data_IF_900663821541
#
_entry.id   IF_900663821541
#
_cell.length_a   1.000
_cell.length_b   1.000
_cell.length_c   1.000
_cell.angle_alpha   90.00
_cell.angle_beta   90.00
_cell.angle_gamma   90.00
#
_symmetry.space_group_name_H-M   'P 1'
#
loop_
_entity.id
_entity.type
_entity.pdbx_description
1 polymer ?
#
# COMPACT_ATOMS: atom_id res chain seq x y z
N UNK A 1 13.51 -25.97 -29.69
CA UNK A 1 14.18 -25.26 -28.80
C UNK A 1 14.51 -25.55 -27.51
N UNK A 2 15.50 -26.11 -26.71
CA UNK A 2 15.68 -26.81 -26.15
C UNK A 2 15.46 -26.23 -24.88
N UNK A 3 15.09 -27.32 -23.68
CA UNK A 3 15.39 -27.20 -22.28
C UNK A 3 16.45 -26.66 -21.62
N UNK A 4 16.15 -25.53 -20.80
CA UNK A 4 17.24 -25.17 -20.29
C UNK A 4 18.64 -26.00 -19.71
N UNK A 5 19.74 -25.75 -19.85
CA UNK A 5 21.07 -25.86 -19.50
C UNK A 5 21.48 -24.94 -18.60
N UNK A 6 21.14 -25.90 -17.53
CA UNK A 6 21.38 -25.13 -15.91
C UNK A 6 22.76 -25.99 -15.83
N UNK A 7 23.95 -25.61 -15.58
CA UNK A 7 25.71 -26.42 -15.20
C UNK A 7 24.84 -27.08 -13.47
N UNK A 8 25.73 -28.26 -13.94
CA UNK A 8 25.72 -28.67 -11.99
C UNK A 8 25.96 -27.67 -11.08
N UNK A 9 25.40 -27.72 -9.82
CA UNK A 9 25.50 -26.93 -9.18
C UNK A 9 26.45 -27.63 -8.10
N UNK A 10 27.89 -26.76 -8.53
CA UNK A 10 29.26 -27.48 -7.90
C UNK A 10 28.76 -27.80 -6.15
N UNK A 11 29.12 -28.98 -5.82
CA UNK A 11 28.71 -29.74 -4.45
C UNK A 11 30.16 -29.55 -3.50
N UNK A 12 30.80 -28.49 -3.68
CA UNK A 12 31.98 -27.72 -3.02
C UNK A 12 31.69 -26.30 -2.50
N UNK A 13 30.24 -25.94 -2.89
CA UNK A 13 29.72 -24.63 -2.43
C UNK A 13 29.13 -24.58 -1.18
N UNK A 14 30.18 -23.89 -0.14
CA UNK A 14 29.02 -23.83 0.98
C UNK A 14 27.56 -23.47 0.81
N UNK A 15 26.75 -23.90 1.79
CA UNK A 15 25.23 -23.65 1.75
C UNK A 15 25.03 -21.93 1.86
N UNK A 16 24.50 -21.76 1.61
CA UNK A 16 23.88 -20.02 1.52
C UNK A 16 23.86 -19.72 3.02
N UNK A 17 24.53 -18.35 3.31
CA UNK A 17 24.50 -18.59 4.74
C UNK A 17 22.85 -18.25 4.96
N UNK A 18 22.41 -18.61 6.21
CA UNK A 18 21.18 -18.52 6.66
C UNK A 18 20.83 -16.88 7.52
N UNK A 19 19.33 -16.13 6.53
CA UNK A 19 19.50 -15.06 6.50
C UNK A 19 19.52 -14.52 7.72
N UNK A 20 19.68 -13.55 8.33
CA UNK A 20 20.04 -13.01 9.60
C UNK A 20 18.55 -12.97 10.32
N UNK A 21 18.20 -13.28 11.69
CA UNK A 21 16.96 -13.25 12.14
C UNK A 21 16.29 -12.26 12.14
N UNK A 22 14.73 -12.32 12.00
CA UNK A 22 13.77 -10.59 12.11
C UNK A 22 13.91 -10.27 13.28
N UNK A 23 13.60 -8.64 13.20
CA UNK A 23 13.90 -8.11 14.69
C UNK A 23 12.55 -8.75 15.41
N UNK A 24 12.48 -8.08 16.30
CA UNK A 24 10.96 -8.12 17.00
C UNK A 24 10.03 -6.88 16.44
N UNK A 25 8.90 -7.48 16.72
CA UNK A 25 7.72 -6.54 16.29
C UNK A 25 7.23 -6.48 17.47
N UNK A 26 6.80 -5.21 17.93
CA UNK A 26 5.44 -4.44 18.72
C UNK A 26 4.03 -4.39 18.41
N UNK A 27 3.03 -4.91 18.61
CA UNK A 27 2.46 -4.07 17.79
C UNK A 27 1.79 -3.03 18.28
N UNK A 28 1.20 -1.87 17.43
CA UNK A 28 0.87 -0.69 17.15
C UNK A 28 -0.94 -0.49 17.21
N UNK A 29 -0.96 -1.19 16.17
CA UNK A 29 -2.40 -1.07 15.94
C UNK A 29 -3.07 -2.63 15.76
N UNK A 30 -4.15 -3.60 16.78
CA UNK A 30 -4.21 -4.79 16.75
C UNK A 30 -5.55 -4.89 15.39
N UNK A 31 -5.89 -6.19 15.80
CA UNK A 31 -6.48 -6.60 14.75
C UNK A 31 -7.89 -5.74 14.40
N UNK A 32 -8.74 -5.77 15.94
CA UNK A 32 -10.40 -5.19 16.41
C UNK A 32 -9.91 -3.78 16.05
N UNK A 33 -8.97 -3.12 15.99
CA UNK A 33 -8.64 -1.52 16.13
C UNK A 33 -8.76 -1.37 14.80
N UNK A 34 -7.85 -2.05 13.86
CA UNK A 34 -7.68 -2.13 12.08
C UNK A 34 -9.56 -2.30 11.64
N UNK A 35 -9.96 -3.24 12.40
CA UNK A 35 -11.18 -3.89 11.50
C UNK A 35 -12.17 -2.79 11.83
N UNK A 36 -11.99 -2.41 12.90
CA UNK A 36 -13.48 -1.52 13.63
C UNK A 36 -13.22 -0.16 12.58
N UNK A 37 -11.90 0.59 12.43
CA UNK A 37 -11.06 1.42 12.02
C UNK A 37 -11.65 1.05 9.94
N UNK A 38 -11.93 0.00 9.25
CA UNK A 38 -11.96 -0.08 8.22
C UNK A 38 -13.68 -0.17 8.46
N UNK A 39 -14.26 -0.49 9.17
CA UNK A 39 -15.78 -0.03 9.41
C UNK A 39 -15.82 1.29 8.95
N UNK A 40 -15.44 1.90 9.70
CA UNK A 40 -15.86 3.14 9.93
C UNK A 40 -15.72 4.14 8.82
N UNK A 41 -14.29 3.62 7.83
CA UNK A 41 -14.20 4.15 6.94
C UNK A 41 -14.98 4.06 5.93
N UNK A 42 -15.71 2.86 5.29
CA UNK A 42 -16.57 2.14 4.95
C UNK A 42 -17.52 3.29 4.99
N UNK A 43 -18.00 3.18 6.00
CA UNK A 43 -19.45 4.05 6.25
C UNK A 43 -19.46 5.84 5.85
N UNK A 44 -17.60 6.10 5.95
CA UNK A 44 -17.29 7.21 6.06
C UNK A 44 -17.93 7.72 3.76
N UNK A 45 -17.16 6.54 2.90
CA UNK A 45 -17.23 6.28 1.42
C UNK A 45 -18.19 6.07 1.25
N UNK A 46 -19.14 5.38 1.61
CA UNK A 46 -20.59 5.21 1.93
C UNK A 46 -21.73 6.42 1.37
N UNK A 47 -21.22 7.29 2.31
CA UNK A 47 -22.28 8.68 2.80
C UNK A 47 -21.96 9.72 1.66
N UNK A 48 -20.54 9.18 0.98
CA UNK A 48 -20.26 10.35 0.15
C UNK A 48 -21.21 9.57 -1.49
N UNK A 49 -21.75 8.69 -1.16
CA UNK A 49 -22.76 8.32 -2.47
C UNK A 49 -22.24 7.93 -4.10
N UNK A 50 -21.20 7.51 -4.15
CA UNK A 50 -19.99 7.32 -4.87
C UNK A 50 -20.67 6.64 -5.85
N UNK A 51 -20.89 7.26 -7.21
CA UNK A 51 -21.11 6.48 -8.84
C UNK A 51 -19.88 5.80 -9.54
N UNK A 52 -20.83 4.64 -9.80
CA UNK A 52 -20.09 3.35 -10.42
C UNK A 52 -18.15 3.20 -10.00
N UNK A 53 -18.25 3.53 -8.77
CA UNK A 53 -16.98 3.30 -7.83
C UNK A 53 -15.74 2.26 -8.20
N UNK A 54 -15.14 2.83 -9.22
CA UNK A 54 -13.83 2.06 -9.25
C UNK A 54 -12.67 2.01 -8.08
N UNK A 55 -11.99 1.00 -7.50
CA UNK A 55 -11.34 1.06 -5.97
C UNK A 55 -10.02 0.82 -6.92
N UNK A 56 -8.76 1.80 -6.78
CA UNK A 56 -7.87 1.40 -7.83
C UNK A 56 -6.34 1.07 -5.82
N UNK A 57 -6.23 -0.20 -5.90
CA UNK A 57 -5.16 -1.00 -5.00
C UNK A 57 -3.93 -0.82 -5.32
N UNK A 58 -3.03 0.13 -4.88
CA UNK A 58 -1.47 0.39 -5.12
C UNK A 58 -0.69 -0.51 -4.64
N UNK A 59 -0.16 -1.30 -5.51
CA UNK A 59 0.24 -2.44 -4.91
C UNK A 59 2.02 -2.09 -4.71
N UNK A 60 2.52 -3.13 -3.71
CA UNK A 60 2.20 -3.89 -2.72
C UNK A 60 1.94 -4.17 -1.80
N UNK A 61 2.26 -2.75 -1.12
CA UNK A 61 1.95 -2.53 0.68
C UNK A 61 0.65 -2.32 1.07
N UNK A 62 -0.28 -2.11 0.09
CA UNK A 62 -1.98 -1.77 0.05
C UNK A 62 -2.68 -2.95 0.36
N UNK A 63 -2.62 -4.13 -0.33
CA UNK A 63 -3.36 -5.46 -0.43
C UNK A 63 -4.30 -5.84 0.53
N UNK A 64 -3.23 -5.89 1.54
CA UNK A 64 -4.07 -6.67 3.14
C UNK A 64 -5.47 -5.31 2.90
N UNK A 65 -5.33 -4.47 3.48
CA UNK A 65 -5.64 -3.17 4.14
C UNK A 65 -6.49 -3.02 2.64
N UNK A 66 -6.31 -2.84 1.32
CA UNK A 66 -7.93 -3.29 0.78
C UNK A 66 -8.54 -3.95 0.35
N UNK A 67 -8.11 -5.11 0.41
CA UNK A 67 -8.97 -6.23 0.90
C UNK A 67 -10.10 -6.21 1.87
N UNK A 68 -9.54 -5.81 3.16
CA UNK A 68 -10.74 -6.05 4.13
C UNK A 68 -11.51 -4.61 4.15
N UNK A 69 -10.87 -3.29 3.39
CA UNK A 69 -12.18 -2.14 3.33
C UNK A 69 -12.80 -2.70 2.11
N UNK A 70 -12.69 -3.45 1.54
CA UNK A 70 -13.89 -3.99 0.12
C UNK A 70 -15.03 -4.79 0.41
N UNK A 71 -14.51 -5.71 1.43
CA UNK A 71 -15.53 -6.59 2.62
C UNK A 71 -15.80 -5.72 3.22
N UNK A 72 -15.44 -4.65 4.04
CA UNK A 72 -16.36 -3.65 5.13
C UNK A 72 -17.08 -2.76 3.68
N UNK A 73 -16.87 -1.86 2.46
CA UNK A 73 -17.55 -1.41 1.66
C UNK A 73 -18.48 -1.93 1.50
N UNK A 74 -18.93 -3.77 0.70
CA UNK A 74 -19.75 -4.13 1.05
C UNK A 74 -20.78 -4.35 1.89
N UNK A 75 -20.28 -4.73 2.97
CA UNK A 75 -21.19 -4.57 4.50
C UNK A 75 -22.12 -3.09 4.46
N UNK A 76 -21.41 -1.92 4.37
CA UNK A 76 -22.13 -0.23 4.23
C UNK A 76 -22.96 -0.66 2.64
N UNK A 77 -22.94 -1.22 1.65
CA UNK A 77 -24.17 -0.91 0.45
C UNK A 77 -23.26 -0.93 -0.32
N UNK A 78 -22.04 -0.67 -0.56
CA UNK A 78 -21.65 -0.43 -1.72
C UNK A 78 -20.72 -1.51 -2.27
N UNK A 79 -20.86 -1.49 -3.29
CA UNK A 79 -20.55 -2.81 -4.29
C UNK A 79 -19.82 -2.51 -5.47
N UNK A 80 -17.95 -2.26 -5.20
CA UNK A 80 -16.98 -1.21 -6.34
C UNK A 80 -16.50 -2.17 -7.31
N UNK A 81 -16.07 -1.73 -8.08
CA UNK A 81 -15.11 -2.83 -9.35
C UNK A 81 -13.75 -2.72 -8.55
N UNK A 82 -12.48 -3.45 -8.95
CA UNK A 82 -11.49 -3.10 -8.19
C UNK A 82 -10.11 -3.74 -9.23
N UNK A 83 -9.09 -2.86 -9.24
CA UNK A 83 -8.03 -2.62 -10.12
C UNK A 83 -6.94 -2.72 -8.87
N UNK A 84 -5.69 -2.94 -10.09
CA UNK A 84 -4.57 -3.26 -8.80
C UNK A 84 -3.55 -2.21 -10.09
N UNK A 85 -2.63 -1.29 -9.39
CA UNK A 85 -1.46 -0.60 -9.87
C UNK A 85 -0.24 -0.65 -9.26
N UNK A 86 0.90 -1.07 -10.04
CA UNK A 86 2.19 -1.29 -9.62
C UNK A 86 3.03 0.13 -10.01
N UNK A 87 3.54 1.19 -8.85
CA UNK A 87 4.38 2.42 -8.90
C UNK A 87 5.41 1.70 -8.37
N UNK A 88 6.16 2.66 -9.16
CA UNK A 88 8.14 2.09 -8.25
C UNK A 88 8.32 3.62 -8.47
N UNK A 89 8.75 4.07 -7.36
CA UNK A 89 9.69 5.60 -7.22
C UNK A 89 10.91 5.15 -7.42
N UNK A 90 11.36 6.00 -8.14
CA UNK A 90 12.45 6.11 -8.54
C UNK A 90 13.80 6.45 -7.42
N UNK A 91 14.47 5.44 -7.35
CA UNK A 91 15.35 5.79 -6.05
C UNK A 91 16.57 5.28 -6.00
N UNK A 92 17.14 6.05 -6.83
CA UNK A 92 19.16 6.70 -7.23
C UNK A 92 19.56 7.32 -5.81
N UNK A 93 20.20 6.14 -5.15
CA UNK A 93 20.95 6.48 -3.91
C UNK A 93 19.78 7.83 -2.86
N UNK A 94 20.17 8.37 -1.60
CA UNK A 94 19.27 8.43 -0.20
C UNK A 94 18.11 9.79 -0.65
N UNK A 95 17.75 10.11 -2.10
CA UNK A 95 17.09 11.14 -2.26
C UNK A 95 16.15 10.42 -3.58
N UNK A 96 15.09 10.36 -3.54
CA UNK A 96 14.09 10.12 -4.79
C UNK A 96 14.18 11.29 -5.34
N UNK A 97 14.76 10.65 -6.62
CA UNK A 97 14.31 11.47 -8.75
C UNK A 97 13.16 12.23 -8.60
N UNK A 98 12.43 12.11 -7.76
CA UNK A 98 10.43 12.87 -8.02
C UNK A 98 10.17 11.76 -9.53
N UNK A 99 10.53 11.11 -9.92
CA UNK A 99 10.10 10.51 -10.92
C UNK A 99 9.08 8.92 -10.58
N UNK A 100 8.13 8.95 -11.10
CA UNK A 100 7.33 7.57 -10.53
C UNK A 100 7.40 6.79 -12.05
N UNK A 101 7.28 5.53 -12.17
CA UNK A 101 7.22 4.53 -12.77
C UNK A 101 6.21 3.56 -13.19
N UNK A 102 4.99 3.66 -13.89
CA UNK A 102 4.37 2.66 -14.12
C UNK A 102 4.79 0.99 -14.09
N UNK A 103 5.00 -0.25 -13.42
CA UNK A 103 5.23 -1.24 -13.84
C UNK A 103 4.02 -1.87 -13.89
N UNK A 104 3.04 -1.60 -13.42
CA UNK A 104 1.84 -2.40 -14.14
C UNK A 104 0.36 -1.07 -14.04
N UNK A 105 -0.23 -1.04 -15.11
CA UNK A 105 -1.30 0.07 -15.01
C UNK A 105 -3.10 -0.30 -15.32
N UNK A 106 -3.39 0.27 -14.55
CA UNK A 106 -4.93 -0.57 -14.39
C UNK A 106 -5.57 -0.90 -16.09
N UNK A 107 -6.54 -1.85 -16.05
CA UNK A 107 -7.25 -2.13 -17.37
C UNK A 107 -8.14 -1.62 -17.82
N UNK A 108 -9.12 -1.75 -16.96
CA UNK A 108 -10.39 -0.88 -16.86
C UNK A 108 -10.51 0.77 -17.17
N UNK A 109 -11.63 0.58 -17.77
CA UNK A 109 -11.80 1.98 -18.18
C UNK A 109 -12.49 2.69 -17.05
N UNK A 110 -11.58 4.33 -16.88
CA UNK A 110 -11.83 5.25 -15.82
C UNK A 110 -12.57 5.89 -15.88
N UNK A 111 -12.99 6.39 -17.13
CA UNK A 111 -13.45 7.71 -17.80
C UNK A 111 -14.82 8.21 -16.96
N UNK A 112 -15.39 8.91 -16.45
CA UNK A 112 -16.76 9.30 -15.84
C UNK A 112 -16.87 8.02 -14.10
N UNK A 113 -16.03 7.99 -13.92
CA UNK A 113 -16.27 6.84 -12.59
C UNK A 113 -15.92 7.81 -11.68
N UNK A 114 -15.89 7.50 -10.93
CA UNK A 114 -15.62 7.84 -9.58
C UNK A 114 -14.78 6.72 -8.71
N UNK A 115 -13.55 7.43 -8.41
CA UNK A 115 -12.02 6.43 -8.38
C UNK A 115 -11.78 6.50 -6.91
N UNK A 116 -11.54 5.86 -6.42
CA UNK A 116 -11.03 5.21 -4.76
C UNK A 116 -9.20 4.89 -4.90
N UNK A 117 -8.58 5.49 -4.85
CA UNK A 117 -7.15 5.22 -5.00
C UNK A 117 -6.89 4.78 -3.26
N UNK A 118 -6.47 3.44 -2.95
CA UNK A 118 -6.00 2.76 -1.84
C UNK A 118 -4.15 3.02 -1.77
N UNK A 119 -3.94 3.50 -0.84
CA UNK A 119 -2.75 2.83 -0.49
C UNK A 119 -2.25 2.74 0.82
N UNK A 120 -1.22 2.48 1.73
CA UNK A 120 -0.80 1.41 3.01
C UNK A 120 -0.46 2.72 3.60
N UNK A 121 0.68 3.68 3.54
CA UNK A 121 1.31 4.69 3.70
C UNK A 121 1.43 5.63 3.22
N UNK A 122 1.00 7.26 3.32
CA UNK A 122 0.92 8.82 3.00
C UNK A 122 2.31 8.95 4.00
N UNK A 123 3.42 9.59 3.38
CA UNK A 123 5.05 9.45 3.68
C UNK A 123 5.52 11.29 3.07
N UNK A 124 5.86 10.63 1.79
CA UNK A 124 6.71 11.70 0.95
C UNK A 124 5.03 12.35 -0.23
N UNK A 125 3.80 11.33 -0.11
CA UNK A 125 2.90 11.92 -1.24
C UNK A 125 2.88 11.58 -2.61
N UNK A 126 4.23 11.30 -2.98
CA UNK A 126 4.97 11.57 -4.69
C UNK A 126 3.90 9.96 -4.83
N UNK A 127 3.61 8.90 -4.68
CA UNK A 127 3.46 7.85 -5.22
C UNK A 127 1.45 8.31 -5.30
N UNK A 128 0.98 8.39 -4.42
CA UNK A 128 -0.39 8.61 -4.43
C UNK A 128 -0.79 9.94 -5.13
N UNK A 129 -0.06 11.49 -5.30
CA UNK A 129 0.01 12.04 -5.70
C UNK A 129 -0.45 11.81 -7.12
N UNK A 130 0.89 11.18 -8.18
CA UNK A 130 1.18 10.74 -9.37
C UNK A 130 -0.43 10.16 -10.15
N UNK A 131 -0.90 8.89 -9.21
CA UNK A 131 -1.58 7.93 -9.29
C UNK A 131 -3.17 9.18 -9.60
N UNK A 132 -3.00 9.90 -8.62
CA UNK A 132 -4.49 10.79 -8.54
C UNK A 132 -4.14 11.31 -9.77
N UNK A 133 -3.21 11.96 -10.12
CA UNK A 133 -3.68 13.33 -11.07
C UNK A 133 -3.71 12.46 -12.39
N UNK A 134 -2.49 10.76 -12.62
CA UNK A 134 -3.00 10.84 -13.84
C UNK A 134 -3.77 10.05 -14.02
N UNK A 135 -4.86 9.32 -13.32
CA UNK A 135 -6.55 8.88 -13.43
C UNK A 135 -7.41 10.08 -13.30
N UNK A 136 -6.83 11.34 -12.64
CA UNK A 136 -7.75 12.66 -12.93
C UNK A 136 -7.62 12.82 -14.72
N UNK A 137 -6.44 12.70 -15.45
CA UNK A 137 -6.43 12.98 -16.74
C UNK A 137 -6.80 12.09 -17.95
N UNK A 138 -7.22 11.20 -17.31
CA UNK A 138 -8.06 9.36 -17.89
C UNK A 138 -9.43 10.49 -18.12
N UNK A 139 -9.89 11.40 -17.26
CA UNK A 139 -11.13 11.59 -16.81
C UNK A 139 -12.08 10.92 -15.85
N UNK A 140 -11.40 10.39 -15.28
CA UNK A 140 -12.25 10.08 -13.94
C UNK A 140 -12.73 11.40 -13.30
N UNK A 141 -14.34 10.93 -13.03
CA UNK A 141 -15.16 12.13 -12.51
C UNK A 141 -14.69 13.24 -11.25
N UNK A 142 -14.53 11.50 -10.27
CA UNK A 142 -14.01 12.39 -9.58
C UNK A 142 -12.56 11.16 -8.63
N UNK A 143 -11.54 11.35 -8.17
CA UNK A 143 -10.62 10.76 -7.42
C UNK A 143 -9.98 11.15 -6.31
N UNK A 144 -10.95 10.45 -5.20
CA UNK A 144 -10.74 10.11 -4.00
C UNK A 144 -9.65 9.54 -3.34
N UNK A 145 -9.34 9.32 -2.36
CA UNK A 145 -8.02 8.81 -1.90
C UNK A 145 -8.09 8.20 -0.23
N UNK A 146 -7.45 6.95 -0.01
CA UNK A 146 -7.73 6.21 1.28
C UNK A 146 -6.35 5.80 1.47
N UNK A 147 -5.76 5.91 2.42
CA UNK A 147 -4.67 5.72 2.73
C UNK A 147 -4.64 4.94 4.77
N UNK A 148 -4.33 3.97 4.70
CA UNK A 148 -4.25 3.40 6.30
C UNK A 148 -3.63 4.39 6.99
N UNK A 149 -2.33 4.77 6.56
CA UNK A 149 -1.46 5.23 7.59
C UNK A 149 -0.71 6.43 7.15
N UNK A 150 -1.13 7.81 7.73
CA UNK A 150 0.04 9.07 7.55
C UNK A 150 0.66 9.08 8.84
N UNK A 151 2.25 9.36 8.02
CA UNK A 151 3.31 10.17 8.97
C UNK A 151 3.43 11.66 8.69
N UNK A 152 4.02 12.00 9.89
CA UNK A 152 4.28 13.89 9.66
C UNK A 152 5.93 13.94 9.12
N UNK A 153 5.48 15.27 8.63
CA UNK A 153 7.46 15.53 8.56
C UNK A 153 7.88 15.52 7.70
N UNK A 154 7.82 14.13 6.48
CA UNK A 154 8.14 14.17 5.46
C UNK A 154 7.30 14.23 3.96
N UNK A 155 6.77 15.08 3.92
CA UNK A 155 5.73 15.14 2.77
C UNK A 155 6.78 16.39 2.08
N UNK A 156 6.70 15.87 0.49
CA UNK A 156 7.32 16.19 -0.32
C UNK A 156 6.51 16.85 -1.82
N UNK A 157 4.98 16.40 -1.66
CA UNK A 157 3.74 17.38 -2.01
C UNK A 157 2.97 17.44 -1.57
N UNK A 158 1.96 18.42 -1.89
CA UNK A 158 1.02 19.25 -1.11
C UNK A 158 -0.32 18.14 -1.65
N UNK A 159 -0.14 16.78 -0.72
CA UNK A 159 -1.21 15.75 -1.22
C UNK A 159 -2.28 15.84 0.58
N UNK A 160 -2.99 15.71 0.42
CA UNK A 160 -3.91 15.24 2.17
C UNK A 160 -4.82 13.79 1.32
N UNK A 161 -5.25 12.70 2.36
CA UNK A 161 -5.76 11.94 2.36
C UNK A 161 -7.01 12.04 2.28
N UNK A 162 -8.31 12.44 1.54
CA UNK A 162 -9.47 12.18 1.88
C UNK A 162 -9.99 11.48 3.00
N UNK A 163 -9.55 9.87 3.19
CA UNK A 163 -10.34 8.76 4.35
C UNK A 163 -8.89 8.61 4.62
N UNK A 164 -8.49 8.85 6.07
CA UNK A 164 -7.04 8.25 6.74
C UNK A 164 -7.80 7.26 8.06
N UNK A 165 -7.16 6.18 7.96
CA UNK A 165 -7.26 5.31 8.91
C UNK A 165 -6.68 5.80 10.05
N UNK A 166 -5.68 6.35 10.25
CA UNK A 166 -4.55 6.01 11.81
C UNK A 166 -3.02 7.54 11.14
N UNK A 167 -3.65 8.16 11.99
CA UNK A 167 -2.05 8.91 12.40
C UNK A 167 -1.02 8.18 13.10
N UNK A 168 -0.11 7.57 12.10
CA UNK A 168 0.89 7.05 12.64
C UNK A 168 2.31 8.33 13.09
N UNK A 169 2.93 8.32 14.44
CA UNK A 169 4.11 8.70 14.77
C UNK A 169 5.44 8.47 13.85
N UNK A 170 6.55 8.43 13.54
CA UNK A 170 7.37 8.62 12.60
C UNK A 170 8.30 7.33 13.09
N UNK A 171 7.68 6.06 13.12
CA UNK A 171 8.20 4.91 13.34
C UNK A 171 8.43 3.63 11.94
N UNK A 172 9.21 2.85 12.04
CA UNK A 172 9.60 1.97 11.21
C UNK A 172 8.36 0.86 11.19
N UNK A 173 7.18 0.75 10.14
CA UNK A 173 5.99 0.01 10.71
C UNK A 173 6.11 -1.07 9.28
N UNK A 174 5.62 -2.41 9.84
CA UNK A 174 4.86 -3.66 9.37
C UNK A 174 4.23 -4.39 9.73
N UNK A 175 3.99 -5.65 8.76
CA UNK A 175 2.35 -6.01 9.05
C UNK A 175 1.04 -5.13 8.27
N UNK A 176 0.23 -6.09 8.19
CA UNK A 176 -0.95 -5.83 7.52
C UNK A 176 -0.58 -5.31 6.11
N UNK A 177 -0.01 -6.05 5.18
CA UNK A 177 0.60 -5.99 4.11
C UNK A 177 2.07 -5.18 3.69
N UNK A 178 2.57 -3.94 4.44
CA UNK A 178 3.47 -3.13 4.55
C UNK A 178 4.69 -4.59 5.14
N UNK A 179 5.99 -4.31 4.76
CA UNK A 179 6.98 -5.02 4.85
C UNK A 179 8.31 -4.29 4.69
N UNK A 180 9.24 -5.08 5.76
CA UNK A 180 10.83 -5.32 5.61
C UNK A 180 11.78 -6.28 4.93
N UNK A 181 12.22 -5.49 3.56
CA UNK A 181 12.66 -6.63 3.35
C UNK A 181 11.90 -8.06 2.40
N UNK A 182 10.83 -7.55 2.14
CA UNK A 182 9.50 -8.66 1.64
C UNK A 182 9.50 -9.79 2.90
N UNK A 183 9.68 -9.14 4.15
CA UNK A 183 9.02 -9.83 5.31
C UNK A 183 8.17 -9.23 6.01
N UNK A 184 7.14 -9.41 7.18
CA UNK A 184 6.07 -9.23 7.85
C UNK A 184 5.01 -8.95 7.29
N UNK A 185 4.71 -8.79 6.16
CA UNK A 185 3.32 -8.57 5.40
C UNK A 185 2.30 -9.45 5.86
N UNK A 186 2.45 -10.47 6.37
CA UNK A 186 1.36 -11.68 6.52
C UNK A 186 0.87 -11.33 8.13
N UNK A 187 1.32 -10.81 9.03
CA UNK A 187 0.99 -10.19 10.76
C UNK A 187 -0.16 -9.29 10.46
N UNK A 188 -1.34 -10.11 11.07
CA UNK A 188 -2.87 -9.54 10.94
C UNK A 188 -2.84 -8.04 11.50
N UNK A 189 -1.67 -7.60 12.39
CA UNK A 189 -1.70 -6.31 12.82
C UNK A 189 -0.77 -5.46 12.21
N UNK A 190 -0.81 -3.65 12.35
CA UNK A 190 0.76 -2.58 12.29
C UNK A 190 1.37 -2.84 13.71
N UNK A 191 2.53 -3.50 13.11
CA UNK A 191 3.95 -3.73 14.21
C UNK A 191 4.99 -2.65 13.64
N UNK A 192 5.23 -2.32 15.14
CA UNK A 192 6.88 -1.57 14.97
C UNK A 192 8.31 -2.53 15.01
N UNK A 193 8.57 -2.09 14.14
CA UNK A 193 9.94 -2.93 14.58
C UNK A 193 10.93 -1.96 15.59
N UNK A 194 11.07 -3.28 16.26
CA UNK A 194 11.92 -2.85 17.59
C UNK A 194 13.49 -3.35 16.89
N UNK A 195 14.40 -2.52 16.80
CA UNK A 195 15.80 -2.46 16.42
C UNK A 195 16.60 -2.81 18.03
N UNK A 196 16.75 -3.81 18.31
CA UNK A 196 18.10 -4.25 19.55
C UNK A 196 19.32 -3.58 18.98
N UNK A 197 19.33 -2.35 19.61
CA UNK A 197 20.67 -1.33 19.63
C UNK A 197 21.82 -2.54 20.01
N UNK A 198 23.05 -2.90 18.84
CA UNK A 198 23.60 -3.89 19.36
C UNK A 198 24.75 -2.96 19.98
N UNK A 199 25.04 -2.40 21.36
CA UNK A 199 25.82 -1.41 21.50
C UNK A 199 27.50 -2.39 20.66
#
# INVERSE_FOLDING_TARGET
MSPSDHPPSDPSEPPPAAPPPLPAVRVLYDVETIAARNRALATEIAAIEPQRLLVVCVLKGSFVFAADLIRALHAAGVAPEVEFMILSSYRTSTVSTGRVQILRDVESEVRGRDVLLIDDILESGRTLAFAKDLLAARGAARVLTCVLLEKPGKRAVKIDADFLGFRCPDLFVVGYGMDIAHAFRQLPFVGVVEHSETE
#
